data_IF_826366182197
#
_entry.id   IF_826366182197
#
_cell.length_a   1.000
_cell.length_b   1.000
_cell.length_c   1.000
_cell.angle_alpha   90.00
_cell.angle_beta   90.00
_cell.angle_gamma   90.00
#
_symmetry.space_group_name_H-M   'P 1'
#
loop_
_entity.id
_entity.type
_entity.pdbx_description
1 polymer ?
#
# COMPACT_ATOMS: atom_id res chain seq x y z
N UNK A 1 -0.02 29.20 22.20
CA UNK A 1 0.84 27.78 22.09
C UNK A 1 0.02 26.62 22.08
N UNK A 2 -1.47 26.89 22.24
CA UNK A 2 -2.15 25.80 22.53
C UNK A 2 -2.27 25.32 21.25
N UNK A 3 -2.55 26.40 19.72
CA UNK A 3 -2.79 25.72 18.53
C UNK A 3 -1.28 25.39 17.97
N UNK A 4 -0.41 25.79 18.18
CA UNK A 4 0.85 25.44 17.40
C UNK A 4 1.13 24.11 17.95
N UNK A 5 0.80 23.42 18.78
CA UNK A 5 0.98 22.30 19.56
C UNK A 5 0.05 21.12 18.73
N UNK A 6 -1.04 21.79 18.50
CA UNK A 6 -2.02 20.88 17.40
C UNK A 6 -1.52 20.96 16.17
N UNK A 7 -1.37 22.04 15.48
CA UNK A 7 -0.57 21.66 14.33
C UNK A 7 0.44 21.05 13.98
N UNK A 8 1.56 20.77 15.01
CA UNK A 8 2.29 19.73 14.96
C UNK A 8 2.22 18.82 15.02
N UNK A 9 1.20 18.39 16.03
CA UNK A 9 0.60 17.06 15.99
C UNK A 9 -0.21 16.48 14.62
N UNK A 10 -0.96 17.44 13.82
CA UNK A 10 -1.48 16.92 12.79
C UNK A 10 -0.66 16.58 11.16
N UNK A 11 0.04 17.25 11.54
CA UNK A 11 1.27 17.22 10.27
C UNK A 11 1.84 15.93 10.34
N UNK A 12 2.30 16.09 11.74
CA UNK A 12 3.64 14.59 11.85
C UNK A 12 2.33 13.55 12.37
N UNK A 13 1.35 13.37 12.40
CA UNK A 13 0.36 12.27 11.97
C UNK A 13 0.38 11.99 10.81
N UNK A 14 -0.53 13.02 9.75
CA UNK A 14 -0.44 12.89 8.71
C UNK A 14 1.08 11.97 7.74
N UNK A 15 2.16 12.28 8.14
CA UNK A 15 3.55 11.77 8.27
C UNK A 15 3.67 10.55 8.17
N UNK A 16 3.02 9.77 9.07
CA UNK A 16 3.68 8.71 10.02
C UNK A 16 2.09 7.73 9.25
N UNK A 17 1.06 8.25 8.60
CA UNK A 17 0.19 7.99 7.73
C UNK A 17 0.75 7.49 6.50
N UNK A 18 0.76 8.84 5.87
CA UNK A 18 1.76 8.32 4.54
C UNK A 18 2.61 7.14 4.55
N UNK A 19 3.74 7.28 5.49
CA UNK A 19 4.87 6.42 5.78
C UNK A 19 4.26 4.91 5.83
N UNK A 20 2.93 5.21 6.57
CA UNK A 20 2.44 3.69 7.03
C UNK A 20 2.15 2.77 5.41
N UNK A 21 1.54 3.69 4.83
CA UNK A 21 0.90 3.54 3.09
C UNK A 21 2.18 2.92 2.22
N UNK A 22 3.33 3.73 2.42
CA UNK A 22 4.29 3.43 1.91
C UNK A 22 5.09 2.13 1.96
N UNK A 23 5.24 2.04 3.44
CA UNK A 23 6.16 0.75 3.71
C UNK A 23 4.86 -0.25 3.57
N UNK A 24 3.86 -0.40 3.38
CA UNK A 24 2.38 -1.06 3.45
C UNK A 24 2.50 -1.47 1.99
N UNK A 25 2.78 -0.86 0.82
CA UNK A 25 3.25 -1.07 0.04
C UNK A 25 4.09 -1.70 -0.86
N UNK A 26 5.42 -0.87 -0.36
CA UNK A 26 7.09 -1.88 -0.76
C UNK A 26 6.71 -3.18 -0.18
N UNK A 27 6.01 -3.60 0.89
CA UNK A 27 5.97 -4.96 1.49
C UNK A 27 5.18 -5.89 0.77
N UNK A 28 4.14 -5.39 0.49
CA UNK A 28 3.11 -6.00 -0.72
C UNK A 28 3.65 -6.37 -1.86
N UNK A 29 4.00 -5.36 -2.33
CA UNK A 29 4.74 -5.18 -4.03
C UNK A 29 5.97 -5.96 -3.54
N UNK A 30 7.19 -6.48 -2.83
CA UNK A 30 8.30 -7.14 -2.44
C UNK A 30 7.50 -8.77 -2.42
N UNK A 31 6.70 -8.82 -1.76
CA UNK A 31 5.41 -10.54 -1.43
C UNK A 31 5.44 -10.81 -2.61
N UNK A 32 4.66 -9.86 -3.53
CA UNK A 32 4.15 -10.09 -5.06
C UNK A 32 5.42 -10.60 -5.57
N UNK A 33 6.49 -9.80 -6.12
CA UNK A 33 7.65 -9.93 -6.71
C UNK A 33 8.02 -11.71 -6.63
N UNK A 34 8.34 -11.97 -4.96
CA UNK A 34 8.56 -12.84 -4.64
C UNK A 34 7.88 -14.05 -5.16
N UNK A 35 6.88 -14.46 -4.44
CA UNK A 35 5.73 -15.20 -5.45
C UNK A 35 6.20 -15.45 -6.58
N UNK A 36 5.89 -14.38 -7.84
CA UNK A 36 6.29 -14.43 -9.19
C UNK A 36 7.51 -15.03 -9.40
N UNK A 37 8.66 -14.64 -8.71
CA UNK A 37 9.51 -15.08 -8.57
C UNK A 37 9.85 -16.73 -9.06
N UNK A 38 8.99 -17.20 -7.57
CA UNK A 38 9.45 -18.31 -7.46
C UNK A 38 8.31 -19.31 -8.38
N UNK A 39 7.15 -18.91 -8.91
CA UNK A 39 6.01 -19.62 -10.37
C UNK A 39 6.58 -19.61 -11.32
N UNK A 40 7.76 -18.13 -11.48
CA UNK A 40 8.61 -18.26 -12.84
C UNK A 40 9.65 -19.05 -12.81
N UNK A 41 10.04 -19.48 -11.63
CA UNK A 41 11.29 -20.35 -11.29
C UNK A 41 10.91 -22.14 -11.86
N UNK A 42 8.94 -22.49 -11.11
CA UNK A 42 8.92 -23.73 -11.24
C UNK A 42 8.58 -23.93 -12.97
N UNK A 43 7.99 -22.76 -13.56
CA UNK A 43 7.88 -23.19 -15.18
C UNK A 43 8.82 -22.20 -15.78
N UNK A 44 9.96 -23.08 -15.95
CA UNK A 44 11.08 -22.13 -16.87
C UNK A 44 10.48 -21.59 -17.97
N UNK A 45 9.50 -22.16 -18.97
CA UNK A 45 8.96 -21.98 -20.46
C UNK A 45 8.14 -21.13 -20.46
N UNK A 46 7.40 -20.46 -18.91
CA UNK A 46 6.36 -19.05 -18.76
C UNK A 46 7.22 -17.62 -19.02
N UNK A 47 6.39 -17.62 -20.25
CA UNK A 47 6.98 -16.06 -20.92
C UNK A 47 6.27 -14.88 -19.74
N UNK A 48 7.07 -14.00 -19.30
CA UNK A 48 6.90 -12.79 -18.44
C UNK A 48 5.89 -12.45 -19.28
N UNK A 49 4.44 -12.20 -17.66
CA UNK A 49 3.25 -11.16 -18.17
C UNK A 49 2.60 -11.09 -17.39
N UNK A 50 3.28 -9.58 -17.22
CA UNK A 50 2.88 -8.40 -16.15
C UNK A 50 1.23 -8.45 -16.23
N UNK A 51 0.39 -8.79 -17.72
CA UNK A 51 -1.17 -9.14 -16.87
C UNK A 51 -1.85 -10.39 -16.13
N UNK A 52 -1.10 -11.28 -16.43
CA UNK A 52 -1.21 -12.64 -15.68
C UNK A 52 -0.56 -12.32 -14.45
N UNK A 53 0.00 -11.82 -14.14
CA UNK A 53 0.41 -11.40 -12.47
C UNK A 53 -0.44 -10.77 -12.26
N UNK A 54 -1.14 -9.75 -12.81
CA UNK A 54 -2.28 -8.79 -12.25
C UNK A 54 -3.33 -9.39 -12.21
N UNK A 55 -4.04 -10.33 -12.63
CA UNK A 55 -4.85 -11.34 -12.64
C UNK A 55 -4.89 -12.42 -11.75
N UNK A 56 -3.79 -12.88 -11.28
CA UNK A 56 -3.35 -13.88 -10.12
C UNK A 56 -3.42 -13.16 -9.01
N UNK A 57 -2.70 -11.55 -8.72
CA UNK A 57 -2.62 -11.46 -7.75
C UNK A 57 -3.26 -10.35 -7.41
N UNK A 58 -4.57 -10.19 -7.96
CA UNK A 58 -5.68 -9.64 -7.65
C UNK A 58 -5.86 -9.15 -6.68
N UNK A 59 -6.06 -10.80 -5.24
CA UNK A 59 -5.98 -10.40 -4.38
C UNK A 59 -5.40 -9.23 -3.36
N UNK A 60 -4.02 -9.54 -3.71
CA UNK A 60 -2.79 -8.43 -3.02
C UNK A 60 -3.05 -7.05 -3.30
N UNK A 61 -3.35 -6.39 -4.32
CA UNK A 61 -3.68 -5.21 -5.61
C UNK A 61 -4.98 -4.71 -4.80
N UNK A 62 -6.22 -5.50 -4.04
CA UNK A 62 -7.56 -5.19 -4.07
C UNK A 62 -7.37 -4.83 -2.50
N UNK A 63 -6.38 -5.49 -1.77
CA UNK A 63 -5.97 -5.33 -0.21
C UNK A 63 -5.68 -4.00 -0.21
N UNK A 64 -4.40 -3.92 -0.91
CA UNK A 64 -3.36 -2.22 -0.87
C UNK A 64 -4.55 -1.31 -1.21
N UNK A 65 -5.23 -1.74 -2.01
CA UNK A 65 -6.25 -0.78 -2.61
C UNK A 65 -7.53 -0.11 -1.71
N UNK A 66 -8.17 -1.71 -0.86
CA UNK A 66 -9.02 -1.31 0.37
C UNK A 66 -8.68 -1.00 1.75
N UNK A 67 -6.63 -0.99 2.14
CA UNK A 67 -6.45 -0.33 3.01
C UNK A 67 -5.90 1.33 2.72
N UNK A 68 -5.65 1.70 1.34
CA UNK A 68 -5.48 2.82 0.77
C UNK A 68 -6.83 4.00 0.75
N UNK A 69 -7.91 2.99 0.32
CA UNK A 69 -9.62 3.88 0.81
C UNK A 69 -9.52 4.23 2.18
N UNK A 70 -9.48 3.03 3.09
CA UNK A 70 -9.79 3.09 4.42
C UNK A 70 -8.78 4.62 5.09
N UNK A 71 -7.56 4.19 4.98
CA UNK A 71 -6.74 5.54 5.09
C UNK A 71 -7.00 6.83 4.38
N UNK A 72 -7.38 6.88 3.32
CA UNK A 72 -8.00 8.20 2.47
C UNK A 72 -9.38 8.34 3.44
N UNK A 73 -10.60 7.82 4.17
CA UNK A 73 -11.56 8.06 4.85
C UNK A 73 -10.90 8.29 5.60
N UNK A 74 -10.36 7.94 6.95
CA UNK A 74 -9.49 8.42 7.88
C UNK A 74 -8.91 9.97 7.77
N UNK A 75 -8.01 9.78 6.64
CA UNK A 75 -7.70 11.57 6.55
C UNK A 75 -8.60 12.47 6.03
N UNK A 76 -9.61 12.24 5.25
CA UNK A 76 -10.80 12.88 5.17
C UNK A 76 -11.18 13.41 6.13
N UNK A 77 -11.86 12.42 7.25
CA UNK A 77 -12.23 12.75 8.57
C UNK A 77 -11.54 13.39 9.84
N UNK A 78 -10.25 13.03 9.49
CA UNK A 78 -9.08 13.95 10.24
C UNK A 78 -9.35 15.48 9.69
N UNK A 79 -9.64 15.48 8.60
CA UNK A 79 -9.57 17.49 8.20
C UNK A 79 -10.92 17.77 8.08
N UNK A 80 -11.82 16.99 7.85
CA UNK A 80 -13.16 17.85 7.95
C UNK A 80 -13.52 18.26 9.73
N UNK A 81 -12.61 17.90 10.72
CA UNK A 81 -12.76 17.85 12.10
C UNK A 81 -11.61 19.36 11.82
#
# INVERSE_FOLDING_TARGET
MKELYAATTTESVLLIIGASILISGIIIGCAMIRDYRNYLNEHIKARFTLADFFRRERFYLFLFLVLTIIILQNLWYLIER
#
